data_IF_260168286294
#
_entry.id   IF_260168286294
#
_cell.length_a   1.000
_cell.length_b   1.000
_cell.length_c   1.000
_cell.angle_alpha   90.00
_cell.angle_beta   90.00
_cell.angle_gamma   90.00
#
_symmetry.space_group_name_H-M   'P 1'
#
loop_
_entity.id
_entity.type
_entity.pdbx_description
1 polymer ?
#
# COMPACT_ATOMS: atom_id res chain seq x y z
N UNK A 1 -25.26 65.02 2.06
CA UNK A 1 -26.69 64.30 1.84
C UNK A 1 -26.43 63.17 2.22
N UNK A 2 -26.90 62.67 3.51
CA UNK A 2 -27.09 61.54 3.42
C UNK A 2 -28.40 60.61 3.20
N UNK A 3 -28.35 59.19 2.42
CA UNK A 3 -29.72 58.86 2.49
C UNK A 3 -28.97 57.18 3.09
N UNK A 4 -29.83 57.44 4.30
CA UNK A 4 -30.54 55.97 4.77
C UNK A 4 -30.56 54.95 4.10
N UNK A 5 -30.27 53.96 4.60
CA UNK A 5 -30.73 52.59 4.01
C UNK A 5 -32.13 52.19 5.15
N UNK A 6 -32.85 52.06 4.26
CA UNK A 6 -34.17 50.58 5.09
C UNK A 6 -33.68 49.48 5.01
N UNK A 7 -33.74 48.72 6.07
CA UNK A 7 -33.39 47.63 6.38
C UNK A 7 -35.25 47.23 6.81
N UNK A 8 -35.09 45.79 6.26
CA UNK A 8 -36.18 44.83 6.40
C UNK A 8 -37.59 44.67 6.00
N UNK A 9 -38.40 44.04 5.37
CA UNK A 9 -38.64 43.02 5.86
C UNK A 9 -39.56 42.33 4.27
N UNK A 10 -39.74 41.27 3.68
CA UNK A 10 -40.38 40.47 3.20
C UNK A 10 -39.27 39.27 3.26
N UNK A 11 -39.26 38.22 4.38
CA UNK A 11 -39.30 36.79 3.74
C UNK A 11 -40.43 36.09 3.57
N UNK A 12 -40.90 36.24 2.04
CA UNK A 12 -42.27 36.03 1.63
C UNK A 12 -41.42 34.63 1.18
N UNK A 13 -42.08 33.72 2.42
CA UNK A 13 -41.93 32.32 2.41
C UNK A 13 -42.52 31.43 0.74
N UNK A 14 -41.59 31.41 -0.03
CA UNK A 14 -41.72 30.68 -1.22
C UNK A 14 -40.89 28.91 -0.27
N UNK A 15 -42.06 28.44 -0.08
CA UNK A 15 -42.32 26.70 0.16
C UNK A 15 -41.97 26.06 -0.73
N UNK A 16 -40.68 26.46 -1.04
CA UNK A 16 -40.22 25.77 -2.59
C UNK A 16 -39.97 23.90 -1.40
N UNK A 17 -41.35 23.09 -2.04
CA UNK A 17 -41.55 21.78 -2.00
C UNK A 17 -40.74 21.11 -2.80
N UNK A 18 -39.22 21.12 -1.92
CA UNK A 18 -38.14 20.22 -2.16
C UNK A 18 -38.32 18.98 -2.27
N UNK A 19 -39.50 18.40 -3.05
CA UNK A 19 -39.27 17.36 -3.79
C UNK A 19 -38.03 16.64 -4.56
N UNK A 20 -37.10 16.52 -3.18
CA UNK A 20 -36.13 15.52 -3.41
C UNK A 20 -36.34 14.46 -3.57
N UNK A 21 -36.56 13.56 -5.27
CA UNK A 21 -36.52 12.67 -5.78
C UNK A 21 -34.93 12.22 -4.74
N UNK A 22 -34.99 11.66 -3.92
CA UNK A 22 -34.37 10.94 -3.47
C UNK A 22 -34.26 9.69 -3.78
N UNK A 23 -35.03 8.90 -5.16
CA UNK A 23 -35.18 7.97 -5.67
C UNK A 23 -34.12 6.87 -6.75
N UNK A 24 -33.50 6.02 -6.06
CA UNK A 24 -32.17 5.68 -6.46
C UNK A 24 -30.88 5.55 -5.72
N UNK A 25 -30.49 4.34 -5.39
CA UNK A 25 -29.43 4.25 -4.64
C UNK A 25 -28.69 4.70 -3.66
N UNK A 26 -29.92 4.68 -2.13
CA UNK A 26 -29.05 4.23 -0.84
C UNK A 26 -28.64 2.60 -0.82
N UNK A 27 -27.64 2.07 -0.49
CA UNK A 27 -26.51 1.56 -0.75
C UNK A 27 -27.58 0.16 0.46
N UNK A 28 -28.78 -0.25 -0.22
CA UNK A 28 -29.69 -1.34 0.88
C UNK A 28 -29.87 -2.49 0.03
N UNK A 29 -28.86 -2.38 -0.96
CA UNK A 29 -29.09 -3.91 -2.25
C UNK A 29 -27.95 -4.80 -1.04
N UNK A 30 -28.26 -5.46 -0.06
CA UNK A 30 -27.20 -6.78 -0.29
C UNK A 30 -26.01 -6.27 1.32
N UNK A 31 -26.45 -6.42 2.33
CA UNK A 31 -25.21 -7.32 2.91
C UNK A 31 -24.52 -8.24 2.44
N UNK A 32 -25.17 -9.43 1.65
CA UNK A 32 -24.50 -10.17 0.34
C UNK A 32 -23.81 -9.68 -0.17
N UNK A 33 -23.96 -8.73 -1.10
CA UNK A 33 -23.07 -8.06 -2.21
C UNK A 33 -21.44 -7.65 -1.59
N UNK A 34 -21.63 -6.44 -0.30
CA UNK A 34 -20.27 -6.42 0.63
C UNK A 34 -19.96 -7.21 0.94
N UNK A 35 -20.71 -8.55 1.72
CA UNK A 35 -19.45 -9.40 1.56
C UNK A 35 -19.06 -10.28 0.71
N UNK A 36 -19.78 -10.53 -0.32
CA UNK A 36 -18.62 -11.07 -1.37
C UNK A 36 -17.61 -10.23 -2.20
N UNK A 37 -17.59 -8.84 -2.09
CA UNK A 37 -16.44 -8.00 -2.38
C UNK A 37 -15.55 -7.91 -1.32
N UNK A 38 -16.36 -7.82 0.32
CA UNK A 38 -14.86 -8.49 1.35
C UNK A 38 -14.16 -9.71 0.91
N UNK A 39 -15.17 -10.91 0.57
CA UNK A 39 -14.62 -11.73 0.43
C UNK A 39 -13.57 -11.80 -0.38
N UNK A 40 -14.24 -11.21 -1.85
CA UNK A 40 -13.10 -10.77 -3.02
C UNK A 40 -11.68 -10.19 -2.70
N UNK A 41 -11.84 -9.29 -1.69
CA UNK A 41 -10.70 -8.90 -1.26
C UNK A 41 -9.88 -9.52 -0.41
N UNK A 42 -10.34 -10.61 0.94
CA UNK A 42 -9.59 -11.10 1.43
C UNK A 42 -9.27 -12.32 0.48
N UNK A 43 -9.28 -12.58 -0.29
CA UNK A 43 -9.01 -13.59 -0.94
C UNK A 43 -7.80 -13.28 -1.75
N UNK A 44 -7.60 -11.73 -1.96
CA UNK A 44 -6.53 -11.30 -3.17
C UNK A 44 -4.97 -10.89 -1.92
N UNK A 45 -5.70 -11.11 -0.20
CA UNK A 45 -4.69 -10.58 0.33
C UNK A 45 -3.93 -12.09 0.72
N UNK A 46 -4.04 -13.07 -0.05
CA UNK A 46 -3.64 -14.23 0.24
C UNK A 46 -1.79 -13.77 -0.01
N UNK A 47 -1.09 -13.53 1.22
CA UNK A 47 0.37 -13.81 1.20
C UNK A 47 1.03 -14.86 0.98
N UNK A 48 0.93 -15.49 -0.03
CA UNK A 48 2.16 -16.53 0.30
C UNK A 48 3.61 -16.49 1.30
N UNK A 49 3.52 -17.33 1.90
CA UNK A 49 4.71 -17.48 2.67
C UNK A 49 6.02 -18.17 2.09
N UNK A 50 6.83 -17.84 0.88
CA UNK A 50 7.87 -18.27 0.81
C UNK A 50 8.52 -18.79 1.81
N UNK A 51 9.38 -19.69 1.54
CA UNK A 51 10.11 -20.24 2.27
C UNK A 51 11.23 -19.43 2.73
N UNK A 52 11.86 -19.94 3.85
CA UNK A 52 13.16 -18.93 4.28
C UNK A 52 14.27 -19.43 3.26
N UNK A 53 15.39 -18.23 3.26
CA UNK A 53 16.15 -18.48 2.17
C UNK A 53 17.01 -19.25 3.28
N UNK A 54 17.65 -20.13 2.68
CA UNK A 54 18.56 -21.88 2.87
C UNK A 54 19.35 -21.88 1.97
N UNK A 55 20.35 -21.37 2.40
CA UNK A 55 21.95 -21.44 1.81
C UNK A 55 22.75 -22.71 2.22
N UNK A 56 23.18 -23.37 1.28
CA UNK A 56 24.03 -24.62 1.30
C UNK A 56 25.36 -24.76 1.47
N UNK A 57 26.01 -25.64 1.94
CA UNK A 57 27.33 -25.90 2.14
C UNK A 57 27.96 -25.31 0.16
N UNK A 58 28.69 -24.97 -0.18
CA UNK A 58 29.03 -24.57 -1.63
C UNK A 58 28.37 -23.68 -2.43
N UNK A 59 27.45 -22.90 -2.08
CA UNK A 59 26.01 -22.95 -3.14
C UNK A 59 27.39 -21.10 -3.36
N UNK A 60 26.70 -20.56 -4.59
CA UNK A 60 27.79 -19.44 -4.86
C UNK A 60 26.14 -18.30 -5.26
N UNK A 61 26.49 -17.24 -4.77
CA UNK A 61 24.86 -16.31 -4.15
C UNK A 61 25.92 -15.27 -5.46
N UNK A 62 25.25 -14.47 -5.94
CA UNK A 62 25.19 -13.42 -6.91
C UNK A 62 24.72 -12.13 -6.56
N UNK A 63 25.11 -11.15 -6.15
CA UNK A 63 24.38 -10.31 -5.78
C UNK A 63 24.51 -9.28 -7.71
N UNK A 64 23.44 -8.65 -7.30
CA UNK A 64 23.05 -7.92 -8.45
C UNK A 64 21.85 -6.71 -7.86
N UNK A 65 22.58 -5.55 -8.68
CA UNK A 65 21.75 -4.11 -8.51
C UNK A 65 22.72 -2.71 -9.21
N UNK A 66 22.38 -2.11 -8.87
CA UNK A 66 22.69 -0.42 -9.36
C UNK A 66 23.39 -0.10 -7.18
N UNK A 67 23.16 1.28 -7.88
CA UNK A 67 23.76 2.08 -6.30
C UNK A 67 24.53 1.36 -4.98
N UNK A 68 22.98 0.51 -4.65
CA UNK A 68 23.28 -0.13 -3.36
C UNK A 68 24.38 -1.18 -3.35
N UNK A 69 24.36 -2.07 -4.33
CA UNK A 69 25.26 -3.15 -4.71
C UNK A 69 26.64 -2.70 -4.77
N UNK A 70 26.75 -1.71 -5.55
CA UNK A 70 27.74 -0.79 -6.13
C UNK A 70 28.72 -0.47 -5.07
N UNK A 71 28.31 0.20 -3.93
CA UNK A 71 28.44 0.49 -2.59
C UNK A 71 28.83 -0.46 -1.54
N UNK A 72 28.10 -1.28 -1.57
CA UNK A 72 27.66 -3.07 -1.26
C UNK A 72 29.54 -3.53 -0.88
N UNK A 73 30.18 -3.33 -2.10
CA UNK A 73 31.10 -3.59 -2.57
C UNK A 73 32.65 -3.34 -1.79
N UNK A 74 32.56 -2.13 -1.36
CA UNK A 74 33.26 -1.01 -0.36
C UNK A 74 33.10 -2.21 0.52
N UNK A 75 32.32 -2.12 1.77
CA UNK A 75 31.89 -2.21 2.67
C UNK A 75 31.73 -3.76 3.25
N UNK A 76 31.39 -4.63 2.52
CA UNK A 76 30.99 -5.79 2.76
C UNK A 76 29.99 -6.78 3.73
N UNK A 77 29.06 -5.43 4.45
CA UNK A 77 28.30 -5.62 5.19
C UNK A 77 26.97 -6.63 4.81
N UNK A 78 26.99 -6.82 4.00
CA UNK A 78 26.18 -8.26 3.49
C UNK A 78 26.40 -9.71 3.37
N UNK A 79 27.69 -9.33 3.04
CA UNK A 79 28.44 -11.05 2.92
C UNK A 79 28.76 -11.06 4.46
N UNK A 80 29.65 -10.27 5.21
CA UNK A 80 29.39 -10.24 6.71
C UNK A 80 27.98 -10.90 7.19
N UNK A 81 26.63 -10.22 7.65
CA UNK A 81 25.52 -10.70 7.39
C UNK A 81 25.45 -12.20 7.16
N UNK A 82 25.30 -12.61 6.25
CA UNK A 82 24.91 -13.94 5.60
C UNK A 82 26.03 -15.06 6.12
N UNK A 83 27.03 -14.66 6.48
CA UNK A 83 28.15 -15.53 6.62
C UNK A 83 28.19 -15.74 8.24
N UNK A 84 27.59 -14.48 9.09
CA UNK A 84 26.92 -14.78 10.10
C UNK A 84 25.90 -15.75 11.22
N UNK A 85 25.52 -15.72 9.90
CA UNK A 85 23.97 -16.30 10.25
C UNK A 85 23.83 -17.63 9.40
N UNK A 86 25.19 -18.64 8.86
CA UNK A 86 25.69 -19.60 8.21
C UNK A 86 26.95 -19.87 8.54
N UNK A 87 27.77 -19.82 9.84
CA UNK A 87 28.75 -20.10 10.25
C UNK A 87 29.67 -21.41 9.75
N UNK A 88 28.78 -22.60 9.48
CA UNK A 88 29.55 -23.97 9.34
C UNK A 88 28.85 -24.23 7.34
N UNK A 89 28.32 -23.10 6.56
CA UNK A 89 28.45 -23.14 5.38
C UNK A 89 29.35 -22.61 4.45
N UNK A 90 30.07 -23.09 3.97
CA UNK A 90 31.52 -22.30 2.46
C UNK A 90 30.75 -21.77 1.73
N UNK A 91 30.18 -20.72 1.95
CA UNK A 91 29.29 -20.06 0.93
C UNK A 91 29.76 -19.16 -0.21
N UNK A 92 29.56 -18.75 -1.57
CA UNK A 92 30.64 -18.16 -1.95
C UNK A 92 29.93 -16.92 -2.62
N UNK A 93 30.41 -15.64 -2.13
CA UNK A 93 29.94 -14.53 -2.65
C UNK A 93 29.99 -13.67 -3.79
N UNK A 94 29.89 -13.24 -4.76
CA UNK A 94 30.08 -12.44 -5.95
C UNK A 94 29.25 -10.93 -6.32
N UNK A 95 29.48 -9.98 -6.09
CA UNK A 95 28.73 -8.60 -6.16
C UNK A 95 29.21 -8.27 -8.25
N UNK A 96 27.89 -8.17 -8.36
CA UNK A 96 28.26 -7.94 -9.57
C UNK A 96 27.78 -6.53 -9.85
N UNK A 97 27.54 -5.67 -9.02
CA UNK A 97 26.53 -4.58 -9.19
C UNK A 97 27.32 -3.68 -9.94
N UNK A 98 26.62 -2.51 -10.83
CA UNK A 98 27.11 -1.64 -11.66
C UNK A 98 26.55 -0.11 -11.28
#
# INVERSE_FOLDING_TARGET
MTKEFPMNKSQSNHRRDKKTWILGFGPFLGLGAWALVISLLAISLHARQLPPLQLKDGDRVAFLGDALMERAQVYGHIELRLTTAWPKRHVIFRNLGW
#
